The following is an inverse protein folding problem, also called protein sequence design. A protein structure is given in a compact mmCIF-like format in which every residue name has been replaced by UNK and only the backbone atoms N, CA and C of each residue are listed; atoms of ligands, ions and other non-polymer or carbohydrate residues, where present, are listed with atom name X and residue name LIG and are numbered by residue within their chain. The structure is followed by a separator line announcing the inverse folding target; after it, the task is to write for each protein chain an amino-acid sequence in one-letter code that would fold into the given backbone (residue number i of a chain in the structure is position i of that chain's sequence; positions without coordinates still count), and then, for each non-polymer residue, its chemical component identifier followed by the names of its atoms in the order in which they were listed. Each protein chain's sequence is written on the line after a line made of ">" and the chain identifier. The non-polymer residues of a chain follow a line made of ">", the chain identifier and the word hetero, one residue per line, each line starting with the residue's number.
data_IF_845849210585
#
_entry.id   IF_845849210585
#
_cell.length_a   1.000
_cell.length_b   1.000
_cell.length_c   1.000
_cell.angle_alpha   90.00
_cell.angle_beta   90.00
_cell.angle_gamma   90.00
#
_symmetry.space_group_name_H-M   'P 1'
#
loop_
_entity.id
_entity.type
_entity.pdbx_description
1 polymer ?
#
# COMPACT_ATOMS: atom_id res chain seq x y z
N UNK A 1 35.37 11.70 -16.75
CA UNK A 1 34.80 10.37 -17.74
C UNK A 1 33.62 11.33 -18.86
N UNK A 2 33.88 11.58 -19.56
CA UNK A 2 32.67 12.20 -20.38
C UNK A 2 31.93 10.89 -20.94
N UNK A 3 30.51 10.81 -20.46
CA UNK A 3 30.13 9.65 -20.94
C UNK A 3 29.24 9.96 -22.81
N UNK A 4 29.56 9.07 -23.35
CA UNK A 4 29.19 9.46 -25.37
C UNK A 4 27.85 9.83 -25.02
N UNK A 5 27.58 10.49 -26.47
CA UNK A 5 25.93 11.16 -26.90
C UNK A 5 25.50 9.33 -27.06
N UNK A 6 24.51 9.63 -26.16
CA UNK A 6 23.22 8.90 -26.10
C UNK A 6 23.40 7.58 -25.22
N UNK A 7 24.35 7.56 -24.67
CA UNK A 7 24.34 6.40 -23.05
C UNK A 7 22.85 7.02 -22.25
N UNK A 8 22.59 7.94 -21.82
CA UNK A 8 21.29 7.75 -21.31
C UNK A 8 20.36 7.90 -21.53
N UNK A 9 19.27 7.08 -21.32
CA UNK A 9 17.78 7.20 -21.84
C UNK A 9 16.86 7.47 -20.67
N UNK A 10 16.03 8.48 -20.82
CA UNK A 10 15.16 8.72 -19.82
C UNK A 10 14.01 7.73 -18.90
N UNK A 11 14.79 7.12 -18.02
CA UNK A 11 13.14 6.11 -17.42
C UNK A 11 12.02 6.46 -17.10
N UNK A 12 11.15 6.16 -17.81
CA UNK A 12 9.87 6.66 -17.32
C UNK A 12 9.39 6.27 -15.79
N UNK A 13 9.28 6.77 -15.04
CA UNK A 13 8.77 6.39 -13.94
C UNK A 13 7.70 5.31 -13.09
N UNK A 14 6.82 5.42 -14.14
CA UNK A 14 5.82 4.59 -14.17
C UNK A 14 5.98 3.03 -14.69
N UNK A 15 6.85 2.41 -14.80
CA UNK A 15 7.83 1.36 -15.15
C UNK A 15 8.83 0.96 -13.99
N UNK A 16 8.96 1.70 -13.02
CA UNK A 16 9.99 1.38 -11.89
C UNK A 16 9.38 1.58 -10.10
N UNK A 17 8.37 2.51 -9.83
CA UNK A 17 7.28 3.06 -9.40
C UNK A 17 6.30 2.26 -8.81
N UNK A 18 6.07 1.91 -7.43
CA UNK A 18 4.76 1.00 -7.61
C UNK A 18 3.78 2.06 -7.75
N UNK A 19 2.55 1.78 -8.25
CA UNK A 19 1.11 1.99 -8.87
C UNK A 19 0.28 2.18 -7.49
N UNK A 20 0.06 3.28 -6.91
CA UNK A 20 -0.70 3.82 -5.81
C UNK A 20 -1.98 3.96 -6.34
N UNK A 21 -3.17 3.76 -5.38
CA UNK A 21 -4.69 4.07 -5.33
C UNK A 21 -4.90 4.98 -4.18
N UNK A 22 -5.42 6.23 -4.79
CA UNK A 22 -5.16 7.63 -3.71
C UNK A 22 -3.99 7.66 -2.61
N UNK A 23 -3.16 7.07 -3.32
CA UNK A 23 -1.71 7.00 -2.13
C UNK A 23 -1.25 6.07 -1.44
N UNK A 24 -2.42 4.73 -1.28
CA UNK A 24 -2.06 3.46 -0.50
C UNK A 24 -1.85 2.72 -1.86
N UNK A 25 -0.97 1.48 -1.22
CA UNK A 25 -0.72 0.17 -2.18
C UNK A 25 -2.09 -0.21 -2.48
N UNK A 26 -2.57 -0.84 -4.08
CA UNK A 26 -3.83 -1.31 -4.42
C UNK A 26 -4.64 -2.51 -3.80
N UNK A 27 -3.21 -3.36 -3.49
CA UNK A 27 -4.57 -3.93 -2.23
C UNK A 27 -5.05 -3.53 -1.42
N UNK A 28 -4.51 -2.78 -0.23
CA UNK A 28 -5.12 -2.31 1.14
C UNK A 28 -6.17 -1.48 0.40
N UNK A 29 -6.04 -0.16 -0.73
CA UNK A 29 -7.11 0.29 -0.82
C UNK A 29 -8.28 -0.23 -1.16
N UNK A 30 -8.35 -1.83 -2.12
CA UNK A 30 -9.48 -3.10 -2.29
C UNK A 30 -10.05 -3.19 -0.84
N UNK A 31 -9.11 -3.46 0.22
CA UNK A 31 -9.22 -4.70 1.46
C UNK A 31 -10.32 -4.02 2.18
N UNK A 32 -9.46 -2.12 2.88
CA UNK A 32 -10.66 -1.07 3.15
C UNK A 32 -11.71 -1.00 2.74
N UNK A 33 -11.76 -0.78 1.62
CA UNK A 33 -12.87 0.11 0.78
C UNK A 33 -14.35 -1.23 0.74
N UNK A 34 -13.31 -2.71 0.49
CA UNK A 34 -14.57 -3.32 0.80
C UNK A 34 -14.93 -3.91 2.16
N UNK A 35 -13.99 -3.56 3.58
CA UNK A 35 -14.36 -3.75 4.85
C UNK A 35 -15.36 -2.45 5.08
N UNK A 36 -15.62 -1.29 4.44
CA UNK A 36 -16.11 -0.14 4.63
C UNK A 36 -17.83 -0.18 4.10
N UNK A 37 -17.75 -1.07 2.60
CA UNK A 37 -18.33 -1.21 2.43
C UNK A 37 -19.94 -2.72 3.03
N UNK A 38 -19.35 -3.66 3.61
CA UNK A 38 -19.45 -4.43 4.47
C UNK A 38 -19.86 -4.19 5.67
N UNK A 39 -19.59 -3.18 6.55
CA UNK A 39 -20.00 -2.09 7.58
C UNK A 39 -20.66 -1.54 7.16
N UNK A 40 -20.89 -0.71 6.38
CA UNK A 40 -22.02 0.16 5.43
C UNK A 40 -22.98 -0.55 5.16
N UNK A 41 -23.35 -1.51 4.85
CA UNK A 41 -24.13 -2.23 4.03
C UNK A 41 -24.79 -3.18 4.84
N UNK A 42 -23.42 -4.11 5.00
CA UNK A 42 -23.99 -5.32 5.60
C UNK A 42 -24.60 -4.92 7.01
N UNK A 43 -23.79 -4.11 7.57
CA UNK A 43 -24.20 -3.96 9.22
C UNK A 43 -25.14 -2.67 9.38
N UNK A 44 -25.62 -2.03 8.75
CA UNK A 44 -25.91 -0.46 8.46
C UNK A 44 -25.07 -0.04 9.57
N UNK A 45 -24.09 -0.30 9.93
CA UNK A 45 -23.12 0.68 11.65
C UNK A 45 -22.21 1.53 10.20
N UNK A 46 -23.00 2.50 9.70
CA UNK A 46 -22.02 3.57 9.29
C UNK A 46 -21.51 4.43 10.15
N UNK A 47 -21.28 4.41 11.34
CA UNK A 47 -20.30 5.06 12.32
C UNK A 47 -18.55 4.31 12.08
N UNK A 48 -18.94 2.92 11.98
CA UNK A 48 -17.71 2.11 11.54
C UNK A 48 -16.90 2.45 10.01
N UNK A 49 -17.64 3.36 9.57
CA UNK A 49 -17.28 3.74 8.14
C UNK A 49 -15.89 5.03 8.44
N UNK A 50 -16.58 6.05 9.78
CA UNK A 50 -15.33 6.88 10.37
C UNK A 50 -13.89 6.35 10.40
N UNK A 51 -13.86 5.41 11.41
CA UNK A 51 -13.23 4.24 11.85
C UNK A 51 -12.26 3.57 10.68
N UNK A 52 -12.96 3.19 9.66
CA UNK A 52 -12.52 3.00 8.45
C UNK A 52 -11.36 4.04 7.60
N UNK A 53 -12.11 4.98 7.63
CA UNK A 53 -11.45 6.39 6.93
C UNK A 53 -10.03 6.80 7.80
N UNK A 54 -10.04 6.58 9.50
CA UNK A 54 -8.69 6.64 9.82
C UNK A 54 -8.07 5.91 9.25
N UNK A 55 -8.48 4.43 9.40
CA UNK A 55 -7.40 2.99 9.20
C UNK A 55 -6.59 3.44 8.01
N UNK A 56 -7.81 3.82 6.88
CA UNK A 56 -7.07 4.57 5.33
C UNK A 56 -6.27 5.63 5.36
N UNK A 57 -6.35 6.50 6.41
CA UNK A 57 -5.27 7.85 6.13
C UNK A 57 -4.10 7.29 7.28
N UNK A 58 -4.06 6.18 8.07
CA UNK A 58 -2.95 5.50 8.73
C UNK A 58 -1.97 4.71 7.38
N UNK A 59 -2.89 4.11 6.84
CA UNK A 59 -1.80 3.45 5.34
C UNK A 59 -1.59 4.46 4.45
N UNK A 60 -2.13 5.52 4.40
CA UNK A 60 -1.23 6.80 3.54
C UNK A 60 -0.18 7.16 4.00
N UNK A 61 -0.22 7.60 5.63
CA UNK A 61 1.22 8.12 5.93
C UNK A 61 1.98 7.06 6.15
N UNK A 62 1.73 6.05 6.30
CA UNK A 62 2.68 4.81 5.92
C UNK A 62 3.06 4.64 4.54
N UNK A 63 2.29 4.58 3.56
CA UNK A 63 2.65 4.74 1.84
C UNK A 63 3.86 5.80 1.88
N UNK A 64 3.31 6.65 2.45
CA UNK A 64 4.17 8.29 2.05
C UNK A 64 5.51 7.76 2.55
N UNK A 65 6.12 7.11 3.11
CA UNK A 65 7.21 6.56 3.78
C UNK A 65 8.05 5.58 3.43
N UNK A 66 6.78 4.57 2.84
CA UNK A 66 7.17 3.29 2.32
C UNK A 66 6.23 2.73 1.33
N UNK A 67 6.24 2.87 0.22
CA UNK A 67 5.32 1.83 -0.73
C UNK A 67 5.26 0.77 -0.64
N UNK A 68 6.24 -0.39 -0.23
CA UNK A 68 6.10 -1.68 -0.20
C UNK A 68 6.10 -2.15 1.34
N UNK A 69 5.65 -1.35 1.90
CA UNK A 69 5.76 -1.46 3.53
C UNK A 69 4.27 -2.69 3.43
N UNK A 70 3.49 -2.87 2.35
CA UNK A 70 2.46 -4.31 2.58
C UNK A 70 2.80 -5.59 2.33
N UNK A 71 3.76 -5.23 1.32
CA UNK A 71 4.34 -6.37 1.15
C UNK A 71 5.37 -7.05 1.80
N UNK A 72 6.46 -6.25 2.55
CA UNK A 72 6.86 -6.25 3.95
C UNK A 72 6.22 -7.14 4.77
N UNK A 73 5.11 -6.21 5.45
CA UNK A 73 4.45 -7.05 6.50
C UNK A 73 3.48 -8.25 5.85
N UNK A 74 2.99 -8.26 4.05
CA UNK A 74 2.81 -9.64 4.29
C UNK A 74 3.77 -10.85 4.10
N UNK A 75 5.40 -10.44 3.62
CA UNK A 75 6.29 -11.75 4.05
C UNK A 75 6.48 -11.79 5.62
N UNK A 76 6.45 -11.03 6.22
CA UNK A 76 6.96 -11.24 7.67
C UNK A 76 5.82 -11.96 8.10
N UNK A 77 4.36 -12.00 7.97
CA UNK A 77 3.10 -12.58 8.06
C UNK A 77 3.26 -14.48 7.80
N UNK A 78 4.10 -14.33 6.52
CA UNK A 78 4.25 -15.62 6.15
C UNK A 78 5.61 -16.19 6.59
N UNK A 79 6.64 -15.56 7.19
CA UNK A 79 7.72 -15.74 7.91
C UNK A 79 7.55 -16.75 9.06
N UNK A 80 7.61 -18.10 8.84
CA UNK A 80 8.07 -19.31 10.13
C UNK A 80 8.97 -18.39 11.14
N UNK A 81 8.70 -18.51 12.32
CA UNK A 81 9.58 -18.35 13.56
C UNK A 81 10.95 -19.43 13.08
N UNK A 82 11.73 -19.66 12.86
CA UNK A 82 12.65 -20.42 12.83
C UNK A 82 14.01 -19.97 13.80
N UNK A 83 13.73 -19.01 14.18
CA UNK A 83 15.24 -18.23 15.29
C UNK A 83 14.02 -17.72 16.45
N UNK A 84 12.81 -18.40 17.03
CA UNK A 84 11.98 -18.08 18.02
C UNK A 84 12.75 -18.87 19.33
N UNK A 85 13.44 -18.55 19.80
CA UNK A 85 14.43 -19.11 21.05
C UNK A 85 13.54 -18.66 22.15
#
# INVERSE_FOLDING_TARGET
>A
MEKPQGFSIPIRKSLTEQILYAGVPREIAILNVTLAAVFALGLRAVYLVVINLLIHYVAYVRTKKDPQFFECFRRHFKQKEYYSS
#
